data_IF_387534478673
#
_entry.id   IF_387534478673
#
_cell.length_a   1.000
_cell.length_b   1.000
_cell.length_c   1.000
_cell.angle_alpha   90.00
_cell.angle_beta   90.00
_cell.angle_gamma   90.00
#
_symmetry.space_group_name_H-M   'P 1'
#
loop_
_entity.id
_entity.type
_entity.pdbx_description
1 polymer ?
#
# COMPACT_ATOMS: atom_id res chain seq x y z
N UNK A 1 18.85 -14.47 4.56
CA UNK A 1 18.50 -13.84 5.75
C UNK A 1 19.59 -14.28 6.55
N UNK A 2 19.99 -12.63 7.40
CA UNK A 2 21.32 -12.78 7.83
C UNK A 2 21.61 -13.49 8.97
N UNK A 3 20.43 -13.90 9.74
CA UNK A 3 19.92 -15.29 10.90
C UNK A 3 20.55 -14.39 12.36
N UNK A 4 20.71 -12.66 12.47
CA UNK A 4 20.69 -11.94 12.95
C UNK A 4 19.72 -11.67 13.87
N UNK A 5 19.94 -12.21 15.40
CA UNK A 5 18.24 -11.36 16.10
C UNK A 5 18.00 -10.04 15.88
N UNK A 6 16.53 -9.98 15.63
CA UNK A 6 15.69 -8.40 15.23
C UNK A 6 15.27 -8.19 16.48
N UNK A 7 15.25 -7.08 16.92
CA UNK A 7 14.26 -6.28 17.51
C UNK A 7 13.61 -5.36 17.34
N UNK A 8 11.94 -5.48 17.47
CA UNK A 8 10.89 -4.48 16.81
C UNK A 8 10.34 -3.57 17.47
N UNK A 9 10.32 -2.51 17.41
CA UNK A 9 9.46 -1.73 17.67
C UNK A 9 8.41 -1.17 16.93
N UNK A 10 7.90 -1.34 17.48
CA UNK A 10 6.14 -0.34 16.92
C UNK A 10 5.38 0.52 17.85
N UNK A 11 4.53 0.95 17.31
CA UNK A 11 3.57 2.32 18.07
C UNK A 11 2.18 1.56 18.13
N UNK A 12 2.23 1.16 19.69
CA UNK A 12 1.25 -0.25 20.05
C UNK A 12 1.16 0.07 21.62
N UNK A 13 1.14 1.24 22.07
CA UNK A 13 1.47 2.06 23.87
C UNK A 13 1.13 2.98 23.55
N UNK A 14 0.91 3.37 24.81
CA UNK A 14 1.07 5.16 25.11
C UNK A 14 2.65 5.17 25.09
N UNK A 15 3.08 6.24 25.07
CA UNK A 15 4.42 7.62 24.58
C UNK A 15 5.30 7.03 25.48
N UNK A 16 5.15 6.46 26.84
CA UNK A 16 5.93 6.13 27.86
C UNK A 16 6.48 4.69 27.84
N UNK A 17 5.35 3.86 27.70
CA UNK A 17 5.39 2.17 27.20
C UNK A 17 6.99 2.49 26.06
N UNK A 18 5.92 2.98 24.61
CA UNK A 18 7.13 2.90 23.42
C UNK A 18 8.47 3.40 23.72
N UNK A 19 8.57 4.51 24.60
CA UNK A 19 10.41 5.16 24.87
C UNK A 19 10.54 3.68 25.59
N UNK A 20 10.26 3.35 26.52
CA UNK A 20 10.44 1.93 26.95
C UNK A 20 11.04 1.11 25.86
N UNK A 21 10.25 0.55 25.58
CA UNK A 21 10.24 -0.89 24.29
C UNK A 21 11.64 -0.19 23.35
N UNK A 22 11.85 1.31 23.38
CA UNK A 22 12.85 1.90 22.36
C UNK A 22 14.27 1.36 23.34
N UNK A 23 14.48 1.40 24.20
CA UNK A 23 15.32 1.77 25.14
C UNK A 23 15.82 0.43 25.29
N UNK A 24 15.20 -1.02 25.78
CA UNK A 24 15.10 -2.06 25.67
C UNK A 24 15.51 -2.83 24.35
N UNK A 25 15.21 -2.68 23.75
CA UNK A 25 15.45 -2.61 22.11
C UNK A 25 17.05 -2.94 21.54
N UNK A 26 17.46 -1.45 22.09
CA UNK A 26 18.61 -1.07 21.49
C UNK A 26 19.70 -1.67 22.75
N UNK A 27 19.19 -2.17 24.48
CA UNK A 27 20.34 -1.96 25.03
C UNK A 27 20.44 -3.74 24.81
N UNK A 28 18.91 -4.65 24.10
CA UNK A 28 19.60 -5.83 23.84
C UNK A 28 20.05 -6.15 22.84
N UNK A 29 20.11 -5.67 21.92
CA UNK A 29 20.69 -5.05 20.56
C UNK A 29 22.20 -4.84 20.50
N UNK A 30 22.47 -4.23 21.58
CA UNK A 30 24.12 -3.64 22.11
C UNK A 30 24.66 -5.32 22.75
N UNK A 31 23.98 -6.21 23.48
CA UNK A 31 24.41 -6.37 24.43
C UNK A 31 24.94 -7.77 23.10
N UNK A 32 23.83 -8.34 22.42
CA UNK A 32 24.13 -9.26 21.72
C UNK A 32 25.14 -9.32 19.88
N UNK A 33 26.34 -7.87 20.18
CA UNK A 33 27.24 -7.24 19.13
C UNK A 33 27.05 -7.35 18.02
N UNK A 34 26.07 -8.30 17.42
CA UNK A 34 25.35 -8.13 15.90
C UNK A 34 23.94 -8.11 16.10
N UNK A 35 23.16 -6.59 15.82
CA UNK A 35 21.97 -7.27 16.04
C UNK A 35 21.41 -6.50 15.20
N UNK A 36 19.90 -6.42 15.09
CA UNK A 36 18.94 -5.46 13.92
C UNK A 36 18.18 -4.52 14.95
N UNK A 37 18.06 -3.62 15.23
CA UNK A 37 16.67 -2.77 15.63
C UNK A 37 15.75 -2.46 14.20
N UNK A 38 14.83 -2.83 14.45
CA UNK A 38 13.51 -2.64 13.55
C UNK A 38 12.66 -1.74 14.03
N UNK A 39 12.37 -0.59 13.30
CA UNK A 39 11.16 0.31 13.55
C UNK A 39 9.96 0.26 12.38
N UNK A 40 8.96 -0.01 12.93
CA UNK A 40 8.04 -0.38 11.85
C UNK A 40 7.22 0.63 11.95
N UNK A 41 7.07 1.56 10.82
CA UNK A 41 6.12 2.90 10.41
C UNK A 41 6.86 4.07 11.41
N UNK A 42 8.11 4.11 11.36
CA UNK A 42 9.07 5.00 12.25
C UNK A 42 7.94 6.53 11.92
N UNK A 43 8.08 6.72 11.21
CA UNK A 43 7.36 8.13 11.07
C UNK A 43 5.84 8.50 12.08
N UNK A 44 5.08 7.54 12.12
CA UNK A 44 4.47 7.61 13.37
C UNK A 44 4.90 7.64 14.58
N UNK A 45 5.99 7.41 15.09
CA UNK A 45 6.51 7.57 16.11
C UNK A 45 7.52 8.93 16.01
N UNK A 46 7.82 9.77 14.94
CA UNK A 46 8.65 10.95 15.00
C UNK A 46 8.23 11.79 13.86
N UNK A 47 7.15 12.13 13.53
CA UNK A 47 6.35 12.98 12.89
C UNK A 47 6.26 14.60 13.46
N UNK A 48 6.93 15.56 12.33
CA UNK A 48 6.97 17.19 12.97
C UNK A 48 5.34 17.64 12.90
N UNK A 49 4.81 17.35 12.09
CA UNK A 49 3.32 17.29 11.97
C UNK A 49 2.46 17.44 13.65
N UNK A 50 3.12 16.36 14.81
CA UNK A 50 2.34 16.57 16.08
C UNK A 50 3.48 17.48 16.89
N UNK A 51 2.50 18.32 17.14
CA UNK A 51 2.83 19.82 18.21
C UNK A 51 3.42 19.05 19.54
N UNK A 52 4.65 18.89 19.68
CA UNK A 52 5.02 18.60 21.36
C UNK A 52 5.22 17.16 21.37
N UNK A 53 3.72 16.11 21.14
CA UNK A 53 3.54 14.64 21.75
C UNK A 53 4.85 13.73 21.31
N UNK A 54 4.99 14.26 20.32
CA UNK A 54 6.12 12.92 19.63
C UNK A 54 7.87 13.44 19.82
N UNK A 55 7.91 14.22 20.65
CA UNK A 55 9.23 15.03 20.65
C UNK A 55 10.19 13.80 21.55
N UNK A 56 9.52 13.78 22.40
CA UNK A 56 10.20 12.81 23.66
C UNK A 56 11.05 11.40 23.13
N UNK A 57 9.99 10.74 21.97
CA UNK A 57 10.29 9.63 21.30
C UNK A 57 11.32 9.08 20.65
N UNK A 58 11.54 10.69 19.47
CA UNK A 58 12.30 11.25 18.97
C UNK A 58 13.87 11.38 19.30
N UNK A 59 13.97 12.00 20.24
CA UNK A 59 15.06 12.36 21.19
C UNK A 59 15.36 10.77 21.60
N UNK A 60 14.35 10.16 22.49
CA UNK A 60 14.98 8.81 22.75
C UNK A 60 15.86 8.21 21.32
N UNK A 61 14.95 7.85 20.53
CA UNK A 61 15.17 7.37 18.97
C UNK A 61 16.97 7.56 18.90
N UNK A 62 17.07 9.04 18.59
CA UNK A 62 18.29 9.94 18.16
C UNK A 62 19.53 9.50 19.09
N UNK A 63 18.99 9.54 20.67
CA UNK A 63 20.39 9.35 21.53
C UNK A 63 20.56 7.80 21.50
N UNK A 64 19.35 6.97 21.31
CA UNK A 64 20.07 5.31 21.39
C UNK A 64 20.63 5.20 19.87
N UNK A 65 20.45 5.74 18.67
CA UNK A 65 21.30 5.63 17.84
C UNK A 65 22.53 6.22 17.56
N UNK A 66 23.12 6.91 18.09
CA UNK A 66 24.20 7.71 18.43
C UNK A 66 24.97 6.56 19.67
N UNK A 67 24.44 6.28 20.37
CA UNK A 67 24.95 5.54 21.42
C UNK A 67 25.20 4.14 20.75
N UNK A 68 24.66 3.67 20.03
CA UNK A 68 24.47 2.43 19.19
C UNK A 68 26.24 2.28 18.17
N UNK A 69 26.70 3.47 17.84
CA UNK A 69 27.45 3.41 16.82
C UNK A 69 28.91 2.60 17.00
N UNK A 70 28.86 1.77 16.10
CA UNK A 70 30.54 1.10 16.47
C UNK A 70 30.01 -0.35 17.02
N UNK A 71 28.68 -0.56 17.15
CA UNK A 71 28.60 -1.60 18.39
C UNK A 71 28.16 -2.63 17.66
N UNK A 72 27.98 -3.20 16.21
CA UNK A 72 27.52 -4.12 15.54
C UNK A 72 26.53 -3.72 15.50
N UNK A 73 25.31 -2.82 15.79
CA UNK A 73 24.02 -2.59 15.87
C UNK A 73 23.42 -1.79 14.35
N UNK A 74 22.67 -2.38 13.37
CA UNK A 74 21.86 -2.53 12.57
C UNK A 74 20.58 -1.96 12.39
N UNK A 75 20.52 -0.46 12.48
CA UNK A 75 18.76 0.16 12.60
C UNK A 75 18.69 0.18 10.83
N UNK A 76 17.40 -0.66 11.53
CA UNK A 76 16.27 -0.46 9.88
C UNK A 76 15.03 -0.22 10.60
N UNK A 77 14.17 0.66 9.14
CA UNK A 77 12.97 1.73 9.90
C UNK A 77 12.32 1.22 8.46
N UNK A 78 10.99 1.50 8.51
CA UNK A 78 9.97 1.33 7.50
C UNK A 78 9.04 2.89 7.28
N UNK A 79 8.86 3.61 6.60
CA UNK A 79 8.19 5.04 6.69
C UNK A 79 7.19 4.89 5.46
N UNK A 80 5.86 5.38 6.08
CA UNK A 80 4.83 6.05 4.68
C UNK A 80 5.37 7.80 3.63
N UNK A 81 5.73 8.15 5.27
CA UNK A 81 5.95 9.76 4.72
C UNK A 81 7.24 10.43 4.81
N UNK A 82 8.11 9.74 4.73
CA UNK A 82 9.67 10.47 5.00
C UNK A 82 10.20 11.81 4.78
N UNK A 83 8.87 12.88 4.00
CA UNK A 83 9.16 13.81 3.87
C UNK A 83 8.30 14.73 5.51
N UNK A 84 7.60 13.79 6.75
CA UNK A 84 7.18 14.27 7.19
C UNK A 84 8.56 13.69 8.35
N UNK A 85 9.40 13.10 8.49
CA UNK A 85 10.54 12.53 9.65
C UNK A 85 11.87 13.90 9.64
N UNK A 86 12.05 14.31 10.93
CA UNK A 86 12.95 15.16 11.28
C UNK A 86 14.21 15.19 10.18
N UNK A 87 14.82 15.85 9.68
CA UNK A 87 15.63 15.57 9.11
C UNK A 87 17.15 15.24 9.84
N UNK A 88 17.30 15.76 10.70
CA UNK A 88 18.29 15.09 11.80
C UNK A 88 18.50 13.84 12.21
N UNK A 89 17.53 12.88 11.75
CA UNK A 89 17.36 11.46 12.22
C UNK A 89 17.61 10.94 10.29
N UNK A 90 17.56 11.84 9.47
CA UNK A 90 17.89 11.28 8.01
C UNK A 90 19.53 11.44 7.69
N UNK A 91 20.41 12.12 8.52
CA UNK A 91 21.63 12.34 8.48
C UNK A 91 22.62 11.23 8.19
N UNK A 92 23.67 11.57 7.79
CA UNK A 92 24.87 10.52 7.64
C UNK A 92 25.29 9.75 9.61
N UNK A 93 25.15 8.74 9.58
CA UNK A 93 25.64 8.09 10.49
C UNK A 93 24.26 7.78 11.46
N UNK A 94 22.69 7.99 10.86
CA UNK A 94 21.76 7.30 11.42
C UNK A 94 21.04 6.73 10.29
N UNK A 95 19.46 7.03 10.27
CA UNK A 95 19.03 6.53 8.67
C UNK A 95 19.29 7.01 7.73
N UNK A 96 20.60 7.25 7.23
CA UNK A 96 21.22 7.86 5.88
C UNK A 96 21.12 7.39 4.35
N UNK A 97 20.64 5.64 4.62
CA UNK A 97 20.47 4.73 3.43
C UNK A 97 18.98 5.00 3.20
N UNK A 98 18.30 5.19 2.21
CA UNK A 98 17.11 5.63 1.60
C UNK A 98 16.78 4.58 0.94
N UNK A 99 15.84 3.71 1.08
CA UNK A 99 15.58 2.94 -0.56
C UNK A 99 14.25 3.11 -0.75
N UNK A 100 13.58 4.36 -1.78
CA UNK A 100 12.36 4.08 -2.28
C UNK A 100 11.50 3.13 -2.82
N UNK A 101 10.58 2.69 -2.28
CA UNK A 101 9.77 1.86 -2.48
C UNK A 101 8.19 2.12 -3.39
N UNK A 102 8.30 2.34 -4.55
CA UNK A 102 7.70 2.70 -5.37
C UNK A 102 6.30 2.24 -5.93
N UNK A 103 5.38 2.58 -6.37
CA UNK A 103 4.42 1.68 -6.96
C UNK A 103 4.49 1.01 -7.86
N UNK A 104 4.16 -0.06 -7.97
CA UNK A 104 5.13 -1.48 -8.82
C UNK A 104 4.49 -1.12 -10.67
N UNK A 105 5.37 -1.02 -11.40
CA UNK A 105 5.44 -0.58 -12.72
C UNK A 105 4.32 -1.73 -13.41
N UNK A 106 4.02 -1.60 -14.36
CA UNK A 106 2.90 -2.83 -14.85
C UNK A 106 3.40 -4.24 -14.81
N UNK A 107 4.19 -4.59 -15.44
CA UNK A 107 5.14 -5.69 -15.47
C UNK A 107 5.39 -6.26 -14.23
N UNK A 108 5.73 -5.51 -12.83
CA UNK A 108 5.68 -6.00 -11.84
C UNK A 108 3.92 -5.84 -10.98
N UNK A 109 3.57 -5.61 -11.23
CA UNK A 109 1.70 -5.65 -11.16
C UNK A 109 1.25 -6.76 -11.33
N UNK A 110 1.82 -7.09 -13.07
CA UNK A 110 1.26 -8.48 -13.31
C UNK A 110 1.72 -9.61 -12.46
N UNK A 111 2.92 -9.33 -12.31
CA UNK A 111 3.17 -10.75 -11.49
C UNK A 111 2.78 -10.68 -10.19
N UNK A 112 2.68 -9.96 -9.81
CA UNK A 112 1.88 -9.43 -7.79
C UNK A 112 0.77 -9.83 -8.53
N UNK A 113 0.22 -9.70 -9.01
CA UNK A 113 -1.46 -9.60 -9.30
C UNK A 113 -1.59 -11.51 -9.44
N UNK A 114 -0.71 -11.73 -10.38
CA UNK A 114 -0.42 -13.42 -10.67
C UNK A 114 -0.33 -14.28 -9.21
N UNK A 115 0.72 -13.81 -8.32
CA UNK A 115 1.29 -14.64 -7.26
C UNK A 115 -0.20 -14.13 -6.49
N UNK A 116 -1.15 -13.29 -5.76
CA UNK A 116 -1.98 -13.71 -5.17
C UNK A 116 -3.26 -14.33 -5.82
N UNK A 117 -2.94 -14.36 -7.13
CA UNK A 117 -4.42 -15.15 -7.56
C UNK A 117 -4.21 -16.65 -7.44
N UNK A 118 -2.96 -16.93 -8.00
CA UNK A 118 -2.53 -18.14 -7.34
C UNK A 118 -2.64 -18.99 -6.27
N UNK A 119 -2.90 -17.88 -5.00
CA UNK A 119 -3.52 -18.47 -3.51
C UNK A 119 -4.62 -18.88 -3.67
N UNK A 120 -5.58 -18.54 -4.49
CA UNK A 120 -7.03 -18.64 -4.97
C UNK A 120 -7.40 -19.94 -5.65
N UNK A 121 -8.51 -20.01 -5.64
CA UNK A 121 -9.11 -20.94 -7.19
C UNK A 121 -9.69 -19.75 -7.74
N UNK A 122 -8.79 -20.08 -8.91
CA UNK A 122 -9.32 -18.93 -9.96
C UNK A 122 -9.80 -19.36 -11.21
N UNK A 123 -10.92 -18.78 -11.96
CA UNK A 123 -11.53 -19.36 -13.29
C UNK A 123 -10.06 -19.89 -14.43
N UNK A 124 -10.22 -20.81 -14.39
CA UNK A 124 -9.12 -20.97 -15.86
C UNK A 124 -9.22 -19.89 -16.71
N UNK A 125 -10.42 -19.08 -17.57
CA UNK A 125 -10.77 -18.49 -18.17
C UNK A 125 -10.60 -16.95 -17.46
N UNK A 126 -10.02 -16.57 -16.56
CA UNK A 126 -9.61 -15.28 -16.05
C UNK A 126 -8.84 -14.63 -16.70
N UNK A 127 -9.13 -13.24 -17.41
CA UNK A 127 -8.09 -12.61 -18.11
C UNK A 127 -7.50 -11.74 -17.37
N UNK A 128 -6.49 -12.36 -16.94
CA UNK A 128 -4.93 -11.80 -16.15
C UNK A 128 -4.73 -10.50 -16.55
N UNK A 129 -4.83 -10.31 -17.99
CA UNK A 129 -4.02 -8.90 -18.73
C UNK A 129 -5.09 -7.69 -18.84
N UNK A 130 -6.27 -7.75 -18.51
CA UNK A 130 -7.96 -7.18 -18.46
C UNK A 130 -7.44 -6.37 -16.77
N UNK A 131 -7.49 -7.50 -15.97
CA UNK A 131 -7.42 -7.64 -14.24
C UNK A 131 -6.02 -6.55 -14.53
N UNK A 132 -4.50 -7.01 -14.90
CA UNK A 132 -3.52 -6.15 -14.13
C UNK A 132 -3.87 -4.72 -14.88
N UNK A 133 -4.38 -4.41 -15.76
CA UNK A 133 -4.38 -3.20 -16.93
C UNK A 133 -5.67 -2.51 -15.69
N UNK A 134 -6.51 -3.06 -14.89
CA UNK A 134 -7.38 -2.15 -14.19
C UNK A 134 -6.58 -2.04 -13.00
N UNK A 135 -6.07 -2.92 -12.39
CA UNK A 135 -5.26 -2.57 -10.95
C UNK A 135 -3.98 -1.89 -10.83
N UNK A 136 -3.40 -1.49 -12.34
CA UNK A 136 -2.32 -0.81 -12.62
C UNK A 136 -2.20 0.24 -11.65
N UNK A 137 -1.16 0.45 -11.04
CA UNK A 137 -0.52 1.87 -10.13
C UNK A 137 -1.48 2.11 -9.12
N UNK A 138 -1.96 0.64 -8.42
CA UNK A 138 -1.89 0.13 -6.87
C UNK A 138 -0.54 -0.51 -6.64
N UNK A 139 -0.91 0.03 -4.66
CA UNK A 139 -0.05 -0.23 -4.18
C UNK A 139 0.01 -1.67 -3.92
N UNK A 140 0.86 -2.89 -3.87
CA UNK A 140 0.82 -4.39 -3.29
C UNK A 140 -0.12 -4.34 -1.79
N UNK A 141 -0.31 -3.75 -0.81
CA UNK A 141 -1.91 -3.77 0.08
C UNK A 141 -3.07 -3.85 -0.80
N UNK A 142 -3.11 -2.54 -1.86
CA UNK A 142 -4.27 -2.72 -2.39
C UNK A 142 -4.66 -3.75 -3.13
N UNK A 143 -3.96 -4.17 -3.86
CA UNK A 143 -3.45 -5.31 -4.54
C UNK A 143 -3.97 -6.21 -4.07
N UNK A 144 -3.44 -6.63 -3.13
CA UNK A 144 -4.22 -7.89 -2.20
C UNK A 144 -5.24 -7.93 -1.36
N UNK A 145 -5.29 -6.60 -0.97
CA UNK A 145 -6.84 -6.07 -0.27
C UNK A 145 -7.99 -6.80 -1.96
N UNK A 146 -7.84 -6.16 -2.96
CA UNK A 146 -9.11 -6.17 -4.27
C UNK A 146 -8.89 -7.71 -4.23
N UNK A 147 -7.92 -8.15 -4.29
CA UNK A 147 -8.00 -9.60 -4.72
C UNK A 147 -8.83 -10.26 -3.55
N UNK A 148 -8.22 -9.98 -1.98
CA UNK A 148 -9.56 -11.25 -0.91
C UNK A 148 -10.70 -10.34 -1.33
N UNK A 149 -11.41 -9.18 -1.66
CA UNK A 149 -12.21 -9.22 -1.58
C UNK A 149 -12.93 -9.96 -2.57
N UNK A 150 -12.17 -9.67 -4.04
CA UNK A 150 -13.17 -10.55 -4.65
C UNK A 150 -13.44 -11.84 -4.56
N UNK A 151 -12.31 -12.55 -3.35
CA UNK A 151 -12.62 -14.24 -3.24
C UNK A 151 -13.89 -14.03 -2.28
N UNK A 152 -14.59 -13.37 -2.04
CA UNK A 152 -15.48 -12.75 -0.51
C UNK A 152 -16.69 -12.40 -1.92
N UNK A 153 -16.44 -12.07 -2.45
CA UNK A 153 -17.51 -11.75 -3.59
C UNK A 153 -18.16 -13.08 -4.80
N UNK A 154 -17.07 -13.60 -4.89
CA UNK A 154 -17.27 -14.85 -5.63
C UNK A 154 -18.01 -16.22 -4.51
N UNK A 155 -17.28 -16.22 -3.26
CA UNK A 155 -18.11 -16.40 -1.95
C UNK A 155 -19.98 -16.52 -1.87
N UNK A 156 -19.88 -15.11 -1.63
CA UNK A 156 -20.87 -14.56 -1.93
C UNK A 156 -22.33 -14.98 -2.90
N UNK A 157 -21.41 -15.05 -4.23
CA UNK A 157 -22.39 -15.44 -5.31
C UNK A 157 -22.14 -16.96 -5.19
N UNK A 158 -21.90 -17.64 -4.62
CA UNK A 158 -21.82 -19.04 -4.22
C UNK A 158 -21.22 -19.64 -5.51
N UNK A 159 -20.11 -19.14 -6.11
CA UNK A 159 -19.10 -19.48 -6.97
C UNK A 159 -18.19 -20.22 -6.73
N UNK A 160 -17.23 -21.32 -6.72
CA UNK A 160 -16.46 -22.25 -6.58
C UNK A 160 -14.80 -21.91 -7.24
N UNK A 161 -14.64 -20.31 -7.97
CA UNK A 161 -13.56 -20.05 -8.03
C UNK A 161 -13.89 -18.78 -8.72
N UNK A 162 -13.17 -17.49 -8.60
CA UNK A 162 -13.04 -16.14 -8.66
C UNK A 162 -12.75 -16.24 -10.45
N UNK A 163 -13.93 -15.17 -10.98
CA UNK A 163 -13.74 -14.75 -11.82
C UNK A 163 -13.07 -13.41 -12.35
N UNK A 164 -13.24 -12.83 -13.66
CA UNK A 164 -12.63 -11.51 -13.68
C UNK A 164 -13.51 -10.54 -12.87
N UNK A 165 -15.01 -10.89 -13.47
CA UNK A 165 -15.94 -10.08 -12.86
C UNK A 165 -16.10 -9.37 -11.52
N UNK A 166 -15.66 -10.57 -10.76
CA UNK A 166 -15.51 -10.20 -8.87
C UNK A 166 -14.32 -9.61 -8.70
N UNK A 167 -13.47 -9.77 -9.57
CA UNK A 167 -11.98 -8.46 -9.21
C UNK A 167 -12.30 -7.62 -9.69
N UNK A 168 -13.16 -6.94 -10.93
CA UNK A 168 -13.57 -6.13 -10.81
C UNK A 168 -14.52 -5.35 -10.41
N UNK A 169 -15.62 -5.81 -9.87
CA UNK A 169 -16.52 -5.44 -8.63
C UNK A 169 -15.58 -5.54 -7.28
N UNK A 170 -14.91 -5.78 -6.96
CA UNK A 170 -14.10 -5.61 -5.64
C UNK A 170 -13.22 -4.42 -5.93
N UNK A 171 -12.19 -4.26 -7.33
CA UNK A 171 -11.89 -2.81 -7.62
C UNK A 171 -12.72 -1.99 -7.52
N UNK A 172 -14.05 -1.93 -8.04
CA UNK A 172 -15.00 -0.57 -7.86
C UNK A 172 -15.63 -0.27 -6.45
N UNK A 173 -15.84 -1.49 -5.57
CA UNK A 173 -16.11 -0.93 -4.60
C UNK A 173 -15.08 -0.75 -3.52
N UNK A 174 -13.62 -0.60 -4.02
CA UNK A 174 -12.02 -0.53 -3.31
C UNK A 174 -12.45 1.06 -3.43
N UNK A 175 -12.53 1.52 -4.84
CA UNK A 175 -12.26 3.19 -5.37
C UNK A 175 -13.72 3.67 -5.47
N UNK A 176 -14.44 3.61 -5.22
CA UNK A 176 -16.24 3.94 -5.56
C UNK A 176 -16.45 3.64 -3.82
N UNK A 177 -16.57 4.00 -2.74
CA UNK A 177 -17.54 4.08 -1.85
C UNK A 177 -19.04 4.09 -2.21
N UNK A 178 -19.51 3.03 -1.96
CA UNK A 178 -21.14 3.01 -1.96
C UNK A 178 -21.81 4.08 -1.03
N UNK A 179 -21.55 4.68 -1.81
CA UNK A 179 -21.97 6.13 -1.31
C UNK A 179 -23.90 6.03 -1.84
N UNK A 180 -24.69 5.04 -0.88
CA UNK A 180 -26.11 4.80 -0.89
C UNK A 180 -26.94 5.23 -2.67
N UNK A 181 -26.46 3.71 -3.28
CA UNK A 181 -27.46 3.85 -4.81
C UNK A 181 -28.72 4.58 -4.53
N UNK A 182 -28.61 5.80 -5.26
CA UNK A 182 -29.77 6.39 -5.39
C UNK A 182 -29.94 6.51 -6.57
N UNK A 183 -31.03 5.29 -7.44
CA UNK A 183 -31.30 5.53 -8.45
C UNK A 183 -31.55 5.87 -9.13
N UNK A 184 -30.31 6.14 -10.00
CA UNK A 184 -30.24 7.28 -11.16
C UNK A 184 -31.74 7.03 -12.56
N UNK A 185 -31.97 7.76 -12.79
CA UNK A 185 -32.72 7.41 -13.83
C UNK A 185 -32.32 7.26 -15.22
N UNK A 186 -33.01 6.31 -15.92
CA UNK A 186 -32.95 5.73 -17.17
C UNK A 186 -31.58 6.76 -18.49
N UNK A 187 -31.94 7.75 -18.20
CA UNK A 187 -31.61 9.06 -18.78
C UNK A 187 -30.44 9.37 -18.69
N UNK A 188 -30.43 9.95 -16.91
CA UNK A 188 -28.75 10.08 -16.67
C UNK A 188 -27.95 9.04 -16.38
N UNK A 189 -28.47 8.14 -16.84
CA UNK A 189 -27.45 6.94 -16.88
C UNK A 189 -26.80 6.94 -18.52
N UNK A 190 -27.56 7.21 -19.32
CA UNK A 190 -27.71 7.38 -21.22
C UNK A 190 -26.59 8.54 -21.46
N UNK A 191 -26.88 9.48 -20.15
CA UNK A 191 -25.94 10.74 -20.36
C UNK A 191 -24.21 10.39 -19.95
N UNK A 192 -24.44 9.81 -19.17
CA UNK A 192 -23.31 9.58 -18.24
C UNK A 192 -22.29 7.83 -19.13
N UNK A 193 -23.27 7.30 -20.02
CA UNK A 193 -22.56 6.35 -21.17
C UNK A 193 -22.03 6.73 -21.78
N UNK A 194 -22.74 7.97 -22.47
CA UNK A 194 -22.20 8.84 -23.89
C UNK A 194 -20.97 9.33 -23.33
N UNK A 195 -21.16 9.90 -22.27
CA UNK A 195 -19.61 10.95 -21.86
C UNK A 195 -18.45 9.72 -21.75
N UNK A 196 -18.82 8.96 -21.33
CA UNK A 196 -17.90 8.03 -20.83
C UNK A 196 -17.15 7.22 -22.29
N UNK A 197 -18.06 6.83 -22.83
CA UNK A 197 -17.56 6.64 -24.52
C UNK A 197 -16.93 6.93 -24.96
N UNK A 198 -17.62 8.72 -25.11
CA UNK A 198 -16.77 9.91 -25.78
C UNK A 198 -14.92 9.50 -25.31
N UNK A 199 -14.94 9.40 -23.78
CA UNK A 199 -13.67 9.79 -23.54
C UNK A 199 -12.49 8.05 -24.27
N UNK A 200 -13.48 7.11 -23.87
CA UNK A 200 -13.17 5.74 -24.28
C UNK A 200 -12.70 6.08 -25.67
N UNK A 201 -13.56 6.79 -26.66
CA UNK A 201 -13.04 6.28 -28.09
C UNK A 201 -12.10 7.64 -28.32
N UNK A 202 -11.73 8.91 -27.92
CA UNK A 202 -10.83 9.49 -28.11
C UNK A 202 -9.56 9.10 -27.34
N UNK A 203 -9.43 8.40 -26.16
CA UNK A 203 -8.05 7.89 -26.14
C UNK A 203 -7.95 6.40 -26.99
N UNK A 204 -8.69 5.65 -27.30
CA UNK A 204 -8.63 4.94 -28.15
C UNK A 204 -7.72 5.13 -29.37
N UNK A 205 -8.31 6.50 -29.90
CA UNK A 205 -8.02 6.68 -31.32
C UNK A 205 -6.53 7.37 -30.73
N UNK A 206 -6.29 8.41 -30.11
CA UNK A 206 -4.70 8.70 -29.72
C UNK A 206 -3.92 7.60 -29.32
N UNK A 207 -4.33 6.70 -28.49
CA UNK A 207 -3.44 5.64 -28.08
C UNK A 207 -4.09 3.97 -28.19
N UNK A 208 -4.32 3.35 -29.00
CA UNK A 208 -4.97 1.62 -28.73
C UNK A 208 -4.30 1.19 -27.45
N UNK A 209 -5.43 0.52 -27.20
CA UNK A 209 -5.15 -0.88 -26.12
C UNK A 209 -5.22 0.64 -24.74
N UNK A 210 -5.42 1.72 -24.49
CA UNK A 210 -5.23 2.40 -23.40
C UNK A 210 -6.15 2.76 -22.39
N UNK A 211 -7.16 2.31 -22.62
CA UNK A 211 -8.93 2.45 -21.87
C UNK A 211 -8.54 1.01 -21.13
N UNK A 212 -8.59 0.43 -19.69
CA UNK A 212 -8.00 -0.30 -18.28
C UNK A 212 -9.24 -0.41 -18.10
N UNK A 213 -10.17 0.19 -17.59
CA UNK A 213 -11.82 -0.12 -17.10
C UNK A 213 -12.58 0.87 -17.68
N UNK A 214 -13.71 0.96 -18.37
CA UNK A 214 -15.09 2.00 -18.23
C UNK A 214 -15.83 1.71 -17.09
N UNK A 215 -16.30 2.47 -16.43
CA UNK A 215 -17.80 1.95 -16.02
C UNK A 215 -18.51 3.37 -15.45
N UNK A 216 -20.28 2.91 -14.76
CA UNK A 216 -21.24 3.80 -15.09
C UNK A 216 -21.75 3.32 -13.50
N UNK A 217 -20.96 3.83 -12.22
CA UNK A 217 -21.12 3.44 -11.35
C UNK A 217 -21.86 4.17 -9.87
N UNK A 218 -22.86 4.23 -8.98
CA UNK A 218 -23.62 5.29 -8.33
C UNK A 218 -23.99 6.58 -9.33
N UNK A 219 -23.36 7.64 -9.45
CA UNK A 219 -23.56 9.10 -9.60
C UNK A 219 -22.80 9.42 -10.51
N UNK A 220 -22.10 8.41 -10.87
CA UNK A 220 -20.27 8.78 -11.92
C UNK A 220 -20.36 7.88 -12.64
N UNK A 221 -20.21 8.34 -13.95
CA UNK A 221 -19.31 7.69 -15.23
C UNK A 221 -17.92 7.99 -14.58
N UNK A 222 -16.95 7.07 -14.95
CA UNK A 222 -15.71 6.97 -15.20
C UNK A 222 -14.28 6.28 -16.23
N UNK A 223 -14.20 6.89 -17.09
CA UNK A 223 -12.63 6.29 -18.13
C UNK A 223 -11.66 6.19 -17.09
N UNK A 224 -10.80 4.89 -17.04
CA UNK A 224 -9.28 4.46 -16.05
C UNK A 224 -8.80 4.32 -17.54
N UNK A 225 -7.39 5.41 -17.84
CA UNK A 225 -6.86 5.20 -18.67
C UNK A 225 -5.29 4.37 -18.01
N UNK A 226 -4.57 3.18 -18.91
CA UNK A 226 -3.39 2.67 -18.67
C UNK A 226 -2.34 3.35 -18.99
N UNK A 227 -2.41 4.60 -18.52
CA UNK A 227 -1.15 5.77 -18.96
C UNK A 227 0.32 5.59 -17.85
N UNK A 228 1.12 5.54 -18.49
CA UNK A 228 2.65 5.51 -17.44
C UNK A 228 2.41 6.89 -16.74
#
# INVERSE_FOLDING_TARGET
ASGLPVYTVTKNKDEQGVMKDINAAFEEAIKNKQAIVFFDDIDKLCSEDRKDADAPCFVTIQSNMDACKDKGVLVVATANKIGKMPKSLLRSGRLDHQFPIEIPEKEDAAAIVEYYLRKRKVDPNANYEDITKMVSYSSCANLDKVINESAVIAARKRKKVVGTEDVVEAYLKDHYRDYGCTKRTQEKQRVASIHEAGHCAVAEVLRKGVVGLVSIHADEGFTQLDTP
#
